data_IF_863246621445
#
_entry.id   IF_863246621445
#
_cell.length_a   1.000
_cell.length_b   1.000
_cell.length_c   1.000
_cell.angle_alpha   90.00
_cell.angle_beta   90.00
_cell.angle_gamma   90.00
#
_symmetry.space_group_name_H-M   'P 1'
#
loop_
_entity.id
_entity.type
_entity.pdbx_description
1 polymer ?
#
# COMPACT_ATOMS: atom_id res chain seq x y z
N UNK A 1 -19.36 2.80 6.81
CA UNK A 1 -18.45 2.67 5.38
C UNK A 1 -17.69 1.32 5.54
N UNK A 2 -17.59 0.73 4.67
CA UNK A 2 -17.17 -0.82 4.60
C UNK A 2 -15.61 -0.25 4.90
N UNK A 3 -14.76 -1.13 5.17
CA UNK A 3 -13.11 -0.99 5.64
C UNK A 3 -12.74 -1.38 4.23
N UNK A 4 -11.66 0.14 3.42
CA UNK A 4 -11.52 -0.44 2.19
C UNK A 4 -9.45 -0.75 2.55
N UNK A 5 -8.89 -0.44 3.51
CA UNK A 5 -7.89 -0.82 4.20
C UNK A 5 -8.00 -2.34 5.04
N UNK A 6 -6.61 -2.77 4.81
CA UNK A 6 -6.19 -4.12 5.07
C UNK A 6 -4.61 -3.85 5.51
N UNK A 7 -4.20 -3.61 6.42
CA UNK A 7 -2.64 -3.63 6.90
C UNK A 7 -2.14 -3.44 7.80
N UNK A 8 -1.18 -2.65 8.15
CA UNK A 8 -0.57 -2.16 9.75
C UNK A 8 -0.22 -0.43 10.17
N UNK A 9 -0.51 -0.17 10.38
CA UNK A 9 -0.33 1.09 10.75
C UNK A 9 0.12 1.94 12.05
N UNK A 10 1.33 2.19 12.47
CA UNK A 10 1.93 2.44 13.13
C UNK A 10 1.60 4.25 13.78
N UNK A 11 1.51 4.86 14.62
CA UNK A 11 1.14 5.92 15.56
C UNK A 11 2.42 6.32 16.13
N UNK A 12 2.54 7.87 15.85
CA UNK A 12 3.59 8.55 16.47
C UNK A 12 3.21 10.06 17.05
N UNK A 13 3.59 10.48 18.16
CA UNK A 13 3.01 11.46 18.71
C UNK A 13 3.60 12.79 17.87
N UNK A 14 2.14 13.64 17.30
CA UNK A 14 2.55 14.89 16.54
C UNK A 14 3.67 15.58 16.81
N UNK A 15 4.16 15.82 18.03
CA UNK A 15 5.79 16.16 18.37
C UNK A 15 6.59 15.59 17.81
N UNK A 16 6.65 14.37 17.77
CA UNK A 16 7.45 13.45 16.85
C UNK A 16 6.97 13.18 15.94
N UNK A 17 7.39 13.76 14.60
CA UNK A 17 6.94 13.31 13.43
C UNK A 17 8.07 12.93 12.84
N UNK A 18 7.38 11.78 11.79
CA UNK A 18 7.85 11.02 11.01
C UNK A 18 8.45 11.43 9.53
N UNK A 19 9.84 11.13 9.44
CA UNK A 19 10.52 11.64 8.48
C UNK A 19 10.25 10.68 7.51
N UNK A 20 10.65 9.71 7.19
CA UNK A 20 11.00 8.98 6.55
C UNK A 20 9.96 7.26 6.71
N UNK A 21 9.91 7.50 5.68
CA UNK A 21 9.08 5.83 5.32
C UNK A 21 9.80 4.61 4.52
N UNK A 22 9.89 3.37 4.95
CA UNK A 22 10.67 2.81 4.38
C UNK A 22 9.96 1.31 4.04
N UNK A 23 9.72 0.32 3.00
CA UNK A 23 9.32 -0.90 3.39
C UNK A 23 9.54 -1.86 1.49
N UNK A 24 9.87 -2.95 1.42
CA UNK A 24 9.26 -3.74 0.50
C UNK A 24 8.17 -3.97 0.43
N UNK A 25 7.50 -4.52 -0.69
CA UNK A 25 6.67 -5.48 -0.96
C UNK A 25 6.31 -6.30 -2.22
N UNK A 26 5.88 -7.63 -2.24
CA UNK A 26 5.84 -8.06 -3.49
C UNK A 26 4.67 -7.63 -4.46
N UNK A 27 4.85 -7.18 -5.26
CA UNK A 27 3.35 -6.85 -6.44
C UNK A 27 2.48 -8.22 -6.07
N UNK A 28 1.49 -8.05 -6.08
CA UNK A 28 0.63 -9.33 -5.67
C UNK A 28 0.18 -9.88 -7.19
N UNK A 29 -0.21 -11.33 -7.18
CA UNK A 29 -1.26 -11.71 -8.87
C UNK A 29 -2.28 -11.60 -8.22
N UNK A 30 -3.19 -10.74 -9.66
CA UNK A 30 -4.79 -10.23 -8.87
C UNK A 30 -5.11 -11.53 -10.21
N UNK A 31 -6.26 -11.90 -9.93
CA UNK A 31 -7.43 -12.49 -10.47
C UNK A 31 -8.97 -12.43 -10.05
N UNK A 32 -10.10 -12.38 -11.12
CA UNK A 32 -10.73 -11.94 -11.12
C UNK A 32 -11.88 -12.86 -9.85
N UNK A 33 -12.59 -11.89 -9.41
CA UNK A 33 -13.43 -12.72 -7.83
C UNK A 33 -15.01 -12.33 -8.69
N UNK A 34 -15.82 -13.54 -9.32
CA UNK A 34 -16.61 -13.24 -9.64
C UNK A 34 -17.89 -13.32 -8.84
N UNK A 35 -17.96 -13.20 -8.01
CA UNK A 35 -19.17 -12.18 -6.90
C UNK A 35 -18.98 -10.62 -6.56
N UNK A 36 -18.10 -10.21 -7.22
CA UNK A 36 -17.66 -8.68 -7.17
C UNK A 36 -18.15 -7.59 -8.56
N UNK A 37 -17.90 -6.35 -8.38
CA UNK A 37 -18.15 -6.00 -9.59
C UNK A 37 -17.14 -5.18 -10.43
N UNK A 38 -16.58 -5.34 -11.55
CA UNK A 38 -15.89 -4.45 -12.03
C UNK A 38 -16.13 -3.11 -12.12
N UNK A 39 -14.72 -2.69 -12.56
CA UNK A 39 -13.65 -3.06 -12.25
C UNK A 39 -13.06 -3.09 -10.88
N UNK A 40 -12.25 -4.17 -10.89
CA UNK A 40 -11.54 -5.41 -9.49
C UNK A 40 -10.21 -4.43 -9.54
N UNK A 41 -9.54 -3.87 -7.59
CA UNK A 41 -8.49 -3.41 -8.01
C UNK A 41 -7.72 -3.76 -7.00
N UNK A 42 -6.47 -3.81 -6.52
CA UNK A 42 -5.86 -3.77 -5.12
C UNK A 42 -4.83 -3.01 -5.19
N UNK A 43 -4.30 -2.19 -4.54
CA UNK A 43 -3.32 -1.26 -4.38
C UNK A 43 -2.62 -1.71 -3.08
N UNK A 44 -1.38 -1.43 -3.66
CA UNK A 44 -0.51 -2.17 -2.40
C UNK A 44 0.56 -1.03 -1.96
N UNK A 45 0.62 -0.13 -1.03
CA UNK A 45 1.60 1.35 -0.76
C UNK A 45 2.08 1.16 0.35
N UNK A 46 3.06 2.02 0.58
CA UNK A 46 3.45 2.20 2.15
C UNK A 46 3.12 3.97 2.27
N UNK A 47 3.10 4.66 2.81
CA UNK A 47 2.37 6.06 3.05
C UNK A 47 2.61 6.60 4.85
N UNK A 48 2.47 7.94 4.87
CA UNK A 48 2.36 8.47 5.67
C UNK A 48 1.21 9.20 5.82
N UNK A 49 0.55 9.58 6.94
CA UNK A 49 -0.90 10.15 7.40
C UNK A 49 -1.42 9.44 6.85
N UNK A 50 -3.06 9.92 7.18
CA UNK A 50 -4.34 8.78 6.28
C UNK A 50 -5.20 8.39 7.16
N UNK A 51 -4.74 8.09 8.57
CA UNK A 51 -6.08 7.41 9.45
C UNK A 51 -6.09 7.97 10.48
N UNK A 52 -4.87 9.14 10.72
CA UNK A 52 -4.98 10.12 12.56
C UNK A 52 -6.43 10.99 12.15
N UNK A 53 -7.51 11.02 13.27
CA UNK A 53 -7.97 12.34 13.20
C UNK A 53 -7.48 13.41 12.90
N UNK A 54 -7.72 14.42 12.18
CA UNK A 54 -7.21 15.53 11.82
C UNK A 54 -5.98 15.95 10.11
N UNK A 55 -5.52 14.59 10.11
CA UNK A 55 -5.09 14.31 9.23
C UNK A 55 -5.63 14.96 7.82
N UNK A 56 -5.14 15.67 6.62
CA UNK A 56 -5.90 16.53 5.28
C UNK A 56 -4.79 16.12 4.13
N UNK A 57 -3.95 15.22 4.88
CA UNK A 57 -3.11 15.37 3.76
C UNK A 57 -2.61 13.64 3.62
N UNK A 58 -2.11 12.51 2.99
CA UNK A 58 -1.48 11.49 2.63
C UNK A 58 -0.27 11.35 1.81
N UNK A 59 0.74 11.49 1.75
CA UNK A 59 1.79 10.93 1.28
C UNK A 59 2.18 9.49 0.47
N UNK A 60 1.75 8.68 -0.09
CA UNK A 60 2.07 7.29 -0.39
C UNK A 60 2.89 7.23 -1.43
N UNK A 61 3.22 5.94 -1.89
CA UNK A 61 3.91 4.92 -3.11
C UNK A 61 3.15 3.74 -3.21
N UNK A 62 3.20 2.98 -4.22
CA UNK A 62 2.29 2.01 -4.33
C UNK A 62 2.60 1.23 -5.93
N UNK A 63 1.88 -0.14 -5.71
CA UNK A 63 1.42 -0.57 -7.07
C UNK A 63 -0.07 -0.54 -7.16
N UNK A 64 -0.31 -1.32 -8.07
CA UNK A 64 -1.96 -1.54 -8.46
C UNK A 64 -2.35 -2.40 -9.65
N UNK A 65 -2.76 -3.54 -9.07
CA UNK A 65 -2.97 -4.51 -9.73
C UNK A 65 -4.82 -3.95 -10.06
N UNK A 66 -5.07 -3.91 -11.63
CA UNK A 66 -6.64 -3.61 -12.32
C UNK A 66 -7.01 -4.75 -13.02
N UNK A 67 -8.02 -5.52 -12.65
CA UNK A 67 -9.03 -6.55 -13.39
C UNK A 67 -9.99 -6.11 -13.85
N UNK A 68 -10.25 -5.59 -15.31
CA UNK A 68 -11.30 -5.34 -16.19
C UNK A 68 -12.15 -6.17 -16.38
N UNK A 69 -13.51 -5.83 -17.01
CA UNK A 69 -14.46 -6.52 -18.12
C UNK A 69 -14.23 -6.46 -19.75
N UNK A 70 -13.59 -7.25 -20.37
CA UNK A 70 -13.99 -6.34 -21.71
C UNK A 70 -14.89 -7.54 -22.41
N UNK A 71 -15.65 -7.18 -22.89
CA UNK A 71 -16.62 -8.29 -23.91
C UNK A 71 -17.16 -9.58 -22.49
N UNK A 72 -17.44 -9.45 -21.59
CA UNK A 72 -18.14 -10.37 -20.43
C UNK A 72 -16.89 -10.82 -19.99
N UNK A 73 -15.57 -10.89 -20.71
CA UNK A 73 -14.52 -11.83 -20.11
C UNK A 73 -13.25 -10.88 -19.09
N UNK A 74 -13.25 -11.72 -17.84
CA UNK A 74 -12.08 -10.71 -17.28
C UNK A 74 -10.85 -10.94 -18.02
N UNK A 75 -10.29 -9.41 -17.71
CA UNK A 75 -8.86 -9.23 -18.23
C UNK A 75 -8.14 -8.66 -17.17
N UNK A 76 -6.88 -8.66 -16.83
CA UNK A 76 -5.55 -8.15 -16.05
C UNK A 76 -5.34 -7.11 -16.59
N UNK A 77 -5.49 -6.49 -16.28
CA UNK A 77 -5.47 -4.61 -17.24
C UNK A 77 -4.41 -3.75 -17.26
N UNK A 78 -4.31 -3.84 -15.67
CA UNK A 78 -2.98 -2.73 -15.30
C UNK A 78 -1.86 -3.43 -13.77
N UNK A 79 -0.87 -3.17 -14.40
CA UNK A 79 0.29 -3.50 -13.15
C UNK A 79 0.99 -2.73 -13.42
N UNK A 80 0.80 -1.38 -12.35
CA UNK A 80 1.37 0.08 -12.61
C UNK A 80 1.84 0.11 -10.98
N UNK A 81 3.01 0.97 -11.33
CA UNK A 81 3.28 2.15 -10.07
C UNK A 81 3.16 3.45 -10.05
N UNK A 82 2.75 3.90 -8.50
CA UNK A 82 1.90 5.23 -8.27
C UNK A 82 2.68 5.83 -6.96
N UNK A 83 2.40 7.08 -7.40
CA UNK A 83 2.57 7.37 -6.05
C UNK A 83 1.44 9.27 -5.96
N UNK A 84 0.85 9.41 -4.54
CA UNK A 84 0.14 10.56 -4.83
C UNK A 84 0.54 11.50 -3.04
N UNK A 85 -0.02 12.54 -3.27
CA UNK A 85 -0.15 13.15 -2.29
C UNK A 85 -1.68 14.13 -2.10
N UNK A 86 -2.61 13.09 -1.68
CA UNK A 86 -4.05 13.03 -1.48
C UNK A 86 -3.98 14.40 -0.90
N UNK A 87 -4.89 14.80 -1.18
CA UNK A 87 -6.04 14.69 -2.23
C UNK A 87 -5.80 15.17 -3.69
N UNK A 88 -4.46 15.67 -3.58
CA UNK A 88 -4.30 15.24 -5.49
C UNK A 88 -4.49 14.18 -5.89
N UNK A 89 -4.78 13.51 -7.26
CA UNK A 89 -5.17 12.72 -7.56
C UNK A 89 -3.41 11.74 -7.87
N UNK A 90 -3.13 10.56 -7.70
CA UNK A 90 -2.41 10.07 -7.99
C UNK A 90 -1.61 9.96 -9.54
N UNK A 91 -0.32 9.87 -9.27
CA UNK A 91 0.71 10.24 -10.69
C UNK A 91 1.46 8.58 -10.98
N UNK A 92 0.76 8.58 -11.91
CA UNK A 92 1.18 6.72 -12.32
C UNK A 92 2.55 7.06 -13.55
N UNK A 93 3.48 5.68 -12.88
CA UNK A 93 4.69 5.80 -13.53
C UNK A 93 4.40 4.55 -14.13
N UNK A 94 5.65 4.62 -15.78
CA UNK A 94 5.46 3.80 -16.48
C UNK A 94 6.34 2.81 -16.38
N UNK A 95 6.35 2.29 -14.83
CA UNK A 95 7.20 1.24 -14.64
C UNK A 95 6.32 -0.14 -14.50
N UNK A 96 6.60 -0.83 -15.40
CA UNK A 96 5.31 -2.27 -15.48
C UNK A 96 6.16 -3.10 -14.20
N UNK A 97 5.09 -3.64 -13.58
CA UNK A 97 5.14 -4.44 -12.23
C UNK A 97 4.82 -5.53 -12.47
N UNK A 98 5.79 -6.77 -12.26
CA UNK A 98 5.48 -8.38 -12.65
C UNK A 98 5.20 -8.53 -11.25
N UNK A 99 4.45 -10.20 -11.01
CA UNK A 99 4.73 -10.67 -9.70
C UNK A 99 5.57 -10.79 -8.63
N UNK A 100 6.73 -10.13 -9.58
CA UNK A 100 8.21 -10.64 -8.86
C UNK A 100 8.77 -9.73 -8.88
N UNK A 101 8.13 -8.10 -8.55
CA UNK A 101 8.56 -7.18 -8.61
C UNK A 101 8.59 -6.66 -6.70
N UNK A 102 9.78 -5.71 -6.43
CA UNK A 102 9.85 -5.53 -5.17
C UNK A 102 10.16 -3.88 -5.27
N UNK A 103 9.81 -3.10 -4.36
CA UNK A 103 10.13 -1.94 -4.35
C UNK A 103 10.41 -1.19 -2.78
N UNK A 104 11.42 -0.37 -2.95
CA UNK A 104 12.37 -0.16 -1.77
C UNK A 104 12.40 1.88 -1.62
N UNK A 105 11.48 2.01 -2.15
CA UNK A 105 11.69 3.62 -2.83
C UNK A 105 10.99 3.01 -3.76
N UNK A 106 10.30 4.68 -4.85
CA UNK A 106 9.50 3.85 -6.22
C UNK A 106 10.76 3.07 -7.16
N UNK A 107 11.16 2.07 -6.85
CA UNK A 107 12.16 1.33 -7.46
C UNK A 107 11.76 0.10 -7.85
N UNK A 108 11.72 -0.55 -8.83
CA UNK A 108 11.43 -2.18 -9.60
C UNK A 108 13.09 -2.70 -9.10
N UNK A 109 13.02 -3.00 -8.20
CA UNK A 109 14.35 -3.76 -7.84
C UNK A 109 14.73 -5.41 -8.73
N UNK A 110 13.29 -6.01 -9.47
CA UNK A 110 13.91 -6.73 -10.26
C UNK A 110 14.11 -6.69 -11.76
N UNK A 111 13.83 -5.13 -12.13
CA UNK A 111 14.48 -4.27 -13.08
C UNK A 111 15.91 -3.71 -12.76
N UNK A 112 15.64 -2.81 -11.81
CA UNK A 112 16.90 -1.80 -11.35
C UNK A 112 16.30 -0.21 -11.77
N UNK A 113 15.51 -0.02 -11.59
CA UNK A 113 14.71 1.31 -12.05
C UNK A 113 14.36 1.92 -10.50
N UNK A 114 15.43 3.49 -10.42
CA UNK A 114 14.92 4.13 -9.76
C UNK A 114 14.16 5.34 -9.88
N UNK A 115 13.39 5.78 -8.93
CA UNK A 115 12.58 7.43 -8.90
C UNK A 115 12.14 7.76 -7.96
N UNK A 116 12.73 9.23 -8.10
CA UNK A 116 13.07 9.87 -6.78
C UNK A 116 12.26 10.70 -7.32
N UNK A 117 10.82 11.95 -6.67
CA UNK A 117 10.10 13.06 -6.62
C UNK A 117 10.93 14.01 -5.22
N UNK A 118 11.23 15.28 -5.65
CA UNK A 118 11.09 16.13 -4.85
C UNK A 118 10.12 17.08 -4.58
N UNK A 119 8.90 16.56 -3.94
CA UNK A 119 7.76 17.25 -3.74
C UNK A 119 7.84 19.09 -2.90
N UNK A 120 7.28 19.33 -3.57
CA UNK A 120 6.84 21.18 -2.75
C UNK A 120 5.58 21.68 -2.52
N UNK A 121 4.80 22.29 -1.60
CA UNK A 121 3.64 22.66 -1.53
C UNK A 121 2.69 22.04 -1.74
N UNK A 122 2.73 20.77 -1.17
CA UNK A 122 1.65 20.10 -0.93
C UNK A 122 0.66 20.10 -0.05
N UNK A 123 -0.49 19.56 0.45
CA UNK A 123 -1.15 19.29 1.51
C UNK A 123 -0.60 19.45 2.63
N UNK A 124 -1.36 19.77 3.57
CA UNK A 124 -0.45 19.98 5.23
C UNK A 124 -0.72 18.79 5.47
N UNK A 125 0.48 17.63 6.14
CA UNK A 125 0.91 16.85 6.55
C UNK A 125 1.02 17.01 8.33
N UNK A 126 0.40 15.84 9.17
CA UNK A 126 0.71 15.74 10.67
C UNK A 126 1.81 14.64 10.80
N UNK A 127 1.64 14.01 9.63
CA UNK A 127 3.36 12.81 10.03
C UNK A 127 3.55 12.02 10.90
N UNK A 128 1.88 11.67 11.71
CA UNK A 128 1.99 11.02 12.77
C UNK A 128 1.52 9.48 12.04
N UNK A 129 1.28 9.27 11.35
CA UNK A 129 1.00 7.58 11.17
C UNK A 129 1.97 6.89 10.16
N UNK A 130 2.47 5.73 10.18
CA UNK A 130 3.43 4.94 9.43
C UNK A 130 2.44 3.67 8.88
N UNK A 131 2.11 3.97 7.22
CA UNK A 131 0.92 3.08 6.82
C UNK A 131 1.73 2.11 5.83
N UNK A 132 1.10 0.54 6.00
CA UNK A 132 2.00 -0.76 4.81
C UNK A 132 0.39 -1.33 4.81
N UNK A 133 0.07 -1.29 3.62
CA UNK A 133 -1.65 -0.84 3.51
C UNK A 133 -1.79 -1.56 2.11
N UNK A 134 -2.62 -2.85 1.89
CA UNK A 134 -3.33 -3.60 1.13
C UNK A 134 -4.87 -2.86 0.76
N UNK A 135 -5.51 -2.22 -0.47
CA UNK A 135 -6.29 -1.29 -0.29
C UNK A 135 -7.16 -1.62 -1.34
N UNK A 136 -8.25 -1.39 -1.54
CA UNK A 136 -9.40 -1.41 -2.33
C UNK A 136 -9.58 -0.08 -3.29
N UNK A 137 -8.92 0.28 -4.19
CA UNK A 137 -9.02 1.70 -4.48
C UNK A 137 -10.15 2.21 -4.95
N UNK A 138 -10.42 3.63 -4.80
CA UNK A 138 -11.83 4.37 -5.40
C UNK A 138 -11.42 4.48 -7.26
N UNK A 139 -12.31 4.40 -8.10
CA UNK A 139 -12.33 4.85 -9.49
C UNK A 139 -13.75 5.65 -9.86
N UNK A 140 -13.24 6.85 -9.67
CA UNK A 140 -14.14 8.10 -9.63
C UNK A 140 -14.59 8.06 -8.10
N UNK A 141 -16.36 8.00 -8.45
CA UNK A 141 -16.73 8.56 -6.93
C UNK A 141 -17.14 7.19 -6.29
N UNK A 142 -16.37 6.23 -6.83
CA UNK A 142 -16.95 5.12 -6.02
C UNK A 142 -15.44 3.65 -6.03
N UNK A 143 -15.44 3.27 -4.59
CA UNK A 143 -14.36 2.20 -4.12
C UNK A 143 -14.65 1.17 -5.92
N UNK A 144 -13.25 0.32 -6.05
CA UNK A 144 -13.70 -0.95 -7.02
C UNK A 144 -14.13 -1.77 -6.30
N UNK A 145 -14.34 -3.12 -6.90
CA UNK A 145 -14.47 -4.65 -6.36
C UNK A 145 -12.72 -4.93 -6.00
N UNK A 146 -13.14 -5.97 -5.05
CA UNK A 146 -12.21 -6.65 -4.55
C UNK A 146 -11.53 -7.70 -5.50
N UNK A 147 -10.43 -7.94 -6.40
CA UNK A 147 -9.95 -8.94 -6.87
C UNK A 147 -9.35 -10.62 -5.80
N UNK A 148 -9.48 -11.27 -6.21
CA UNK A 148 -8.76 -12.51 -5.59
C UNK A 148 -7.19 -12.17 -5.65
N UNK A 149 -6.17 -12.31 -4.46
CA UNK A 149 -5.17 -11.88 -4.90
C UNK A 149 -4.15 -12.84 -3.85
N UNK A 150 -2.68 -13.13 -4.26
CA UNK A 150 -1.83 -13.02 -3.53
C UNK A 150 -1.84 -12.73 -2.34
N UNK A 151 -0.70 -13.10 -0.66
CA UNK A 151 -0.48 -12.56 -0.30
C UNK A 151 0.82 -11.46 -0.40
N UNK A 152 0.38 -10.00 0.13
CA UNK A 152 1.17 -9.16 0.12
C UNK A 152 2.33 -8.98 1.20
N UNK A 153 3.49 -9.44 1.27
CA UNK A 153 4.56 -9.40 2.41
C UNK A 153 5.26 -7.72 2.63
N UNK A 154 4.70 -6.80 3.41
CA UNK A 154 5.61 -5.75 3.31
C UNK A 154 6.83 -6.14 4.60
N UNK A 155 7.94 -5.89 3.76
CA UNK A 155 9.21 -6.32 4.40
C UNK A 155 10.21 -5.06 4.79
N UNK A 156 11.20 -5.62 5.66
CA UNK A 156 11.61 -4.25 5.91
C UNK A 156 10.98 -3.07 6.24
N UNK A 157 10.21 -2.90 6.55
CA UNK A 157 8.91 -2.19 7.27
C UNK A 157 9.29 -1.10 8.26
N UNK A 158 10.24 0.37 8.24
CA UNK A 158 10.16 0.98 9.28
C UNK A 158 9.86 2.78 9.25
N UNK A 159 9.90 3.37 9.86
CA UNK A 159 9.23 4.78 9.61
C UNK A 159 10.46 5.40 10.88
N UNK A 160 11.55 6.24 10.06
CA UNK A 160 12.08 7.04 10.84
C UNK A 160 11.48 8.59 11.55
N UNK A 161 11.15 8.32 12.82
CA UNK A 161 10.45 9.34 13.64
C UNK A 161 11.37 10.34 14.18
N UNK A 162 11.43 11.63 14.60
CA UNK A 162 12.18 12.45 14.59
C UNK A 162 12.24 12.66 16.79
N UNK A 163 13.62 12.67 16.54
CA UNK A 163 14.11 12.52 18.22
C UNK A 163 13.41 11.17 18.19
N UNK A 164 13.32 9.86 18.05
CA UNK A 164 13.30 8.92 18.87
C UNK A 164 13.80 7.48 18.31
N UNK A 165 13.89 7.39 16.76
CA UNK A 165 14.42 6.39 16.07
C UNK A 165 13.74 5.94 15.20
N UNK A 166 13.70 4.63 15.16
CA UNK A 166 12.72 4.07 13.91
C UNK A 166 11.21 3.17 14.81
N UNK A 167 10.07 3.38 14.17
CA UNK A 167 9.33 2.79 14.31
C UNK A 167 9.08 1.53 13.56
N UNK A 168 8.74 0.13 13.45
CA UNK A 168 8.10 -1.16 12.78
C UNK A 168 6.79 -1.28 12.80
N UNK A 169 6.56 -2.44 12.51
CA UNK A 169 5.17 -2.64 12.05
C UNK A 169 4.81 -3.69 13.31
N UNK A 170 5.68 -3.40 14.19
CA UNK A 170 5.73 -3.93 15.67
C UNK A 170 4.64 -3.20 16.78
N UNK A 171 3.46 -3.52 17.30
CA UNK A 171 2.27 -2.66 18.04
C UNK A 171 1.98 -1.74 17.06
N UNK A 172 1.78 -2.44 16.03
CA UNK A 172 1.03 -1.28 15.13
C UNK A 172 -0.52 -1.81 14.77
N UNK A 173 -1.40 -0.92 14.67
CA UNK A 173 -2.99 -1.43 14.49
C UNK A 173 -2.95 -1.85 13.21
N UNK A 174 -3.79 -3.19 13.49
CA UNK A 174 -3.58 -3.88 12.33
C UNK A 174 -5.33 -3.86 11.76
N UNK A 175 -5.08 -3.59 10.38
CA UNK A 175 -6.67 -3.20 9.77
C UNK A 175 -6.80 -4.35 8.67
N UNK A 176 -8.19 -4.67 8.60
CA UNK A 176 -9.18 -5.52 7.91
C UNK A 176 -9.65 -5.48 6.93
N UNK A 177 -10.30 -5.82 5.81
CA UNK A 177 -11.01 -5.92 5.44
C UNK A 177 -12.12 -7.52 4.91
N UNK A 178 -13.26 -7.43 5.91
CA UNK A 178 -13.56 -8.47 6.37
C UNK A 178 -14.17 -9.20 5.08
N UNK A 179 -13.52 -10.66 5.54
CA UNK A 179 -13.97 -11.54 4.07
C UNK A 179 -13.43 -11.22 2.75
N UNK A 180 -12.16 -10.40 2.71
CA UNK A 180 -11.86 -9.85 1.63
C UNK A 180 -9.95 -10.06 1.99
N UNK A 181 -9.82 -9.61 3.10
CA UNK A 181 -8.24 -9.49 3.06
C UNK A 181 -7.91 -9.66 5.03
N UNK A 182 -7.03 -10.19 5.64
CA UNK A 182 -6.59 -10.17 6.77
C UNK A 182 -5.21 -9.67 6.75
N UNK A 183 -5.01 -8.76 7.49
CA UNK A 183 -3.90 -8.79 7.96
C UNK A 183 -3.13 -8.91 9.34
N UNK A 184 -1.86 -9.42 9.63
CA UNK A 184 -1.42 -10.13 10.61
C UNK A 184 0.01 -9.58 10.61
N UNK A 185 0.59 -8.83 12.17
CA UNK A 185 2.27 -8.97 12.14
C UNK A 185 2.41 -10.18 11.67
N UNK A 186 3.61 -10.36 11.61
CA UNK A 186 4.55 -11.57 10.78
C UNK A 186 6.06 -11.08 11.54
N UNK A 187 6.36 -10.95 12.67
CA UNK A 187 7.55 -11.03 12.81
C UNK A 187 8.35 -12.26 13.09
N UNK A 188 9.76 -12.82 12.33
CA UNK A 188 10.40 -13.54 12.42
C UNK A 188 11.51 -12.69 13.43
N UNK A 189 11.59 -12.88 14.37
CA UNK A 189 12.78 -12.79 15.88
C UNK A 189 14.43 -13.21 15.38
N UNK A 190 14.39 -14.58 14.23
CA UNK A 190 15.13 -14.92 14.00
C UNK A 190 14.70 -15.78 12.41
N UNK A 191 15.48 -15.80 11.76
CA UNK A 191 14.81 -16.35 10.47
C UNK A 191 14.79 -17.69 10.28
N UNK A 192 13.17 -18.52 9.74
CA UNK A 192 13.40 -19.80 9.30
C UNK A 192 11.83 -20.18 9.24
N UNK A 193 10.89 -20.42 8.22
CA UNK A 193 9.74 -20.54 7.79
C UNK A 193 9.34 -21.87 8.70
N UNK A 194 7.84 -22.35 8.54
CA UNK A 194 7.51 -23.38 8.05
C UNK A 194 5.64 -23.23 7.06
N UNK A 195 5.87 -24.17 6.53
CA UNK A 195 4.38 -23.96 5.49
C UNK A 195 2.92 -24.55 6.18
N UNK A 196 2.06 -24.92 5.56
CA UNK A 196 0.94 -24.43 5.93
C UNK A 196 -0.01 -25.67 6.49
N UNK A 197 -0.90 -25.56 6.93
CA UNK A 197 -1.95 -26.82 7.08
C UNK A 197 -2.90 -26.65 5.93
#
# INVERSE_FOLDING_TARGET
>A
AQANWCGAVNHTPSYKPIQVLHTFWNHPNCSPREEDRFPQGLASWGGIDGDSPGTTGLLQAGTVCRVSSFLHYAVLDLNEAWWEWFPEPPYHLDIKTMPDSSIRELVNLSRGHYFGIKLTNGPAMLRVDADFVVEVPGYGDRLAGTPHFTPVFFQESWAKVLDRGLVGIEGAVQYQMSGRCESVEFDNETSVSWPPV
#
